data_IF_994903616846
#
_entry.id   IF_994903616846
#
_cell.length_a   1.000
_cell.length_b   1.000
_cell.length_c   1.000
_cell.angle_alpha   90.00
_cell.angle_beta   90.00
_cell.angle_gamma   90.00
#
_symmetry.space_group_name_H-M   'P 1'
#
loop_
_entity.id
_entity.type
_entity.pdbx_description
1 polymer ?
#
# COMPACT_ATOMS: atom_id res chain seq x y z
N UNK A 1 -7.57 -3.68 -6.34
CA UNK A 1 -6.13 -4.40 -6.67
C UNK A 1 -5.10 -3.33 -6.92
N UNK A 2 -4.23 -3.68 -5.89
CA UNK A 2 -2.87 -2.41 -5.93
C UNK A 2 -1.03 -3.18 -5.72
N UNK A 3 0.02 -2.63 -6.47
CA UNK A 3 0.87 -3.03 -5.90
C UNK A 3 1.92 -2.84 -5.03
N UNK A 4 2.16 -3.47 -4.31
CA UNK A 4 3.06 -3.51 -3.02
C UNK A 4 4.28 -4.31 -3.41
N UNK A 5 4.99 -2.96 -3.78
CA UNK A 5 6.56 -3.57 -4.32
C UNK A 5 7.38 -4.46 -2.96
N UNK A 6 7.20 -5.31 -2.54
CA UNK A 6 8.56 -5.92 -1.79
C UNK A 6 9.44 -6.39 -2.90
N UNK A 7 10.42 -5.61 -2.81
CA UNK A 7 11.60 -6.48 -3.68
C UNK A 7 13.07 -5.77 -3.16
N UNK A 8 13.30 -5.89 -2.27
CA UNK A 8 14.98 -5.99 -1.36
C UNK A 8 14.85 -5.91 0.07
N UNK A 9 14.12 -6.87 0.93
CA UNK A 9 14.29 -7.37 2.19
C UNK A 9 13.49 -8.70 2.31
N UNK A 10 14.15 -9.75 2.22
CA UNK A 10 15.27 -10.60 3.34
C UNK A 10 16.05 -11.97 2.77
N UNK A 11 17.14 -11.64 3.06
CA UNK A 11 18.05 -13.22 3.39
C UNK A 11 18.62 -12.86 4.79
N UNK A 12 18.41 -14.49 5.23
CA UNK A 12 19.20 -14.14 7.02
C UNK A 12 20.20 -14.48 6.88
N UNK A 13 21.26 -13.79 7.18
CA UNK A 13 22.80 -14.36 8.17
C UNK A 13 23.64 -14.95 7.99
N UNK A 14 24.97 -14.13 8.20
CA UNK A 14 26.28 -15.03 8.63
C UNK A 14 27.10 -13.82 9.07
N UNK A 15 26.85 -13.48 11.03
CA UNK A 15 28.01 -13.04 11.59
C UNK A 15 29.15 -13.72 11.76
N UNK A 16 30.29 -12.92 11.46
CA UNK A 16 31.66 -13.07 12.28
C UNK A 16 32.00 -11.83 12.55
N UNK A 17 32.31 -12.09 14.24
CA UNK A 17 33.02 -10.65 14.35
C UNK A 17 34.72 -10.81 14.52
N UNK A 18 35.43 -9.54 14.78
CA UNK A 18 36.30 -8.82 14.85
C UNK A 18 37.92 -9.08 14.26
N UNK A 19 38.91 -8.36 14.44
CA UNK A 19 38.96 -6.90 14.97
C UNK A 19 40.04 -5.69 14.22
N UNK A 20 40.14 -4.48 15.06
CA UNK A 20 40.59 -3.56 14.42
C UNK A 20 42.14 -3.43 14.27
N UNK A 21 43.03 -2.56 13.22
CA UNK A 21 43.77 -1.20 13.61
C UNK A 21 44.42 -0.69 12.47
N UNK A 22 44.95 0.58 12.60
CA UNK A 22 44.70 1.77 11.38
C UNK A 22 45.49 2.51 10.27
N UNK A 23 45.43 2.92 9.82
CA UNK A 23 46.58 3.65 8.83
C UNK A 23 45.68 4.99 8.63
N UNK A 24 46.19 6.04 8.53
CA UNK A 24 46.03 7.73 7.97
C UNK A 24 46.69 8.19 7.52
N UNK A 25 45.96 8.95 5.64
CA UNK A 25 47.34 9.35 4.99
C UNK A 25 46.09 10.37 4.98
N UNK A 26 45.61 12.16 4.74
CA UNK A 26 45.34 12.88 3.75
C UNK A 26 44.22 13.30 3.10
N UNK A 27 44.14 14.29 2.96
CA UNK A 27 42.80 14.64 1.81
C UNK A 27 42.56 15.06 0.90
N UNK A 28 41.20 14.40 0.07
CA UNK A 28 40.89 15.48 -0.71
C UNK A 28 39.07 15.27 -0.70
N UNK A 29 38.95 16.51 -0.57
CA UNK A 29 37.17 16.61 -0.77
C UNK A 29 36.41 16.76 -1.21
N UNK A 30 35.54 15.81 -2.05
CA UNK A 30 34.79 15.42 -3.04
C UNK A 30 33.40 14.92 -2.60
N UNK A 31 32.72 15.52 -1.78
CA UNK A 31 31.53 15.06 -0.96
C UNK A 31 30.27 14.46 -2.45
N UNK A 32 30.71 13.13 -2.57
CA UNK A 32 29.51 12.52 -3.49
C UNK A 32 28.09 12.66 -2.70
N UNK A 33 27.52 13.14 -3.05
CA UNK A 33 26.15 13.14 -2.29
C UNK A 33 25.96 11.44 -3.24
N UNK A 34 26.12 10.22 -2.63
CA UNK A 34 25.50 8.96 -2.88
C UNK A 34 23.93 9.54 -3.22
N UNK A 35 24.27 9.13 -4.49
CA UNK A 35 22.62 8.98 -5.00
C UNK A 35 21.44 8.31 -4.59
N UNK A 36 20.78 8.21 -3.95
CA UNK A 36 20.37 7.01 -3.43
C UNK A 36 19.33 6.03 -4.60
N UNK A 37 19.70 5.24 -5.21
CA UNK A 37 19.04 4.82 -6.62
C UNK A 37 17.59 3.83 -6.08
N UNK A 38 17.05 4.14 -6.48
CA UNK A 38 15.67 3.47 -6.52
C UNK A 38 14.48 3.62 -6.14
N UNK A 39 14.16 4.28 -5.01
CA UNK A 39 12.86 4.49 -3.97
C UNK A 39 12.23 5.85 -5.04
N UNK A 40 10.92 5.75 -4.98
CA UNK A 40 9.89 6.69 -5.44
C UNK A 40 10.09 7.88 -4.46
N UNK A 41 10.14 9.21 -4.04
CA UNK A 41 10.02 10.09 -3.31
C UNK A 41 8.53 11.05 -3.97
N UNK A 42 7.60 10.49 -3.11
CA UNK A 42 6.53 11.49 -3.27
C UNK A 42 6.30 12.29 -2.48
N UNK A 43 7.15 12.68 -1.51
CA UNK A 43 7.14 14.52 -1.40
C UNK A 43 8.16 15.04 -2.04
N UNK A 44 8.86 14.56 -2.85
CA UNK A 44 10.15 15.22 -3.53
C UNK A 44 9.50 16.53 -4.42
N UNK A 45 10.51 17.29 -4.76
CA UNK A 45 9.72 18.67 -5.58
C UNK A 45 9.72 18.14 -6.69
N UNK A 46 8.45 18.79 -7.35
CA UNK A 46 7.61 18.91 -8.58
C UNK A 46 7.65 20.40 -9.10
N UNK A 47 8.35 20.33 -10.57
CA UNK A 47 8.25 21.51 -11.26
C UNK A 47 7.21 21.65 -12.16
N UNK A 48 6.75 22.73 -12.60
CA UNK A 48 5.53 22.88 -13.70
C UNK A 48 4.61 22.26 -14.21
N UNK A 49 3.96 20.62 -12.97
CA UNK A 49 3.17 19.78 -13.02
C UNK A 49 3.57 19.01 -14.35
N UNK A 50 5.18 18.74 -13.79
CA UNK A 50 5.83 18.15 -14.41
C UNK A 50 6.21 17.37 -13.31
N UNK A 51 6.52 15.80 -13.48
CA UNK A 51 7.16 14.67 -12.05
C UNK A 51 7.97 14.10 -13.29
N UNK A 52 9.61 13.85 -13.11
CA UNK A 52 10.37 13.00 -13.85
C UNK A 52 10.95 12.45 -12.67
N UNK A 53 11.90 11.34 -13.15
CA UNK A 53 13.04 10.59 -12.50
C UNK A 53 14.02 10.20 -13.57
N UNK A 54 14.39 9.84 -13.43
CA UNK A 54 15.81 8.52 -14.08
C UNK A 54 14.85 7.50 -15.52
N UNK A 55 13.81 7.23 -14.84
CA UNK A 55 13.14 6.13 -15.53
C UNK A 55 11.44 6.78 -16.75
N UNK A 56 11.47 7.54 -15.71
CA UNK A 56 9.95 8.40 -16.40
C UNK A 56 9.62 9.84 -16.75
N UNK A 57 8.85 10.14 -17.37
CA UNK A 57 8.81 11.58 -17.35
C UNK A 57 6.75 11.80 -17.25
N UNK A 58 5.70 12.24 -16.08
CA UNK A 58 4.73 12.25 -15.85
C UNK A 58 4.07 13.53 -16.75
N UNK A 59 3.83 14.32 -17.46
CA UNK A 59 3.15 15.64 -17.16
C UNK A 59 1.86 15.87 -17.31
N UNK A 60 1.27 16.89 -17.24
CA UNK A 60 -0.81 17.21 -17.37
C UNK A 60 -0.50 17.93 -18.26
N UNK A 61 -1.37 18.17 -19.23
CA UNK A 61 -2.16 18.72 -20.22
C UNK A 61 -1.10 19.70 -21.48
N UNK A 62 0.30 19.79 -21.34
CA UNK A 62 1.10 20.17 -22.21
C UNK A 62 2.19 19.62 -22.68
N UNK A 63 2.94 19.98 -24.00
CA UNK A 63 1.95 19.81 -25.13
C UNK A 63 2.00 18.25 -25.68
N UNK A 64 1.23 18.07 -26.50
CA UNK A 64 1.23 16.81 -27.17
C UNK A 64 2.74 16.79 -28.23
N UNK A 65 3.02 17.58 -28.75
CA UNK A 65 4.73 17.72 -28.83
C UNK A 65 5.72 17.32 -28.19
N UNK A 66 5.80 16.84 -27.15
CA UNK A 66 6.91 16.08 -26.29
C UNK A 66 6.66 14.71 -26.93
N UNK A 67 6.09 13.90 -27.40
CA UNK A 67 6.00 12.42 -27.89
C UNK A 67 5.58 13.18 -29.39
N UNK A 68 6.30 13.48 -30.46
CA UNK A 68 6.59 13.51 -31.65
C UNK A 68 5.88 12.18 -31.95
N UNK A 69 5.27 12.24 -33.36
CA UNK A 69 4.29 10.93 -33.76
C UNK A 69 5.53 9.79 -33.81
N UNK A 70 6.51 9.62 -34.10
CA UNK A 70 8.11 8.89 -34.47
C UNK A 70 7.84 8.27 -33.00
N UNK A 71 7.82 8.96 -31.80
CA UNK A 71 8.03 8.60 -30.23
C UNK A 71 6.93 7.47 -29.80
N UNK A 72 5.95 7.69 -30.25
CA UNK A 72 4.02 7.54 -29.24
C UNK A 72 4.42 5.80 -29.87
N UNK A 73 4.58 5.68 -28.38
CA UNK A 73 4.02 4.03 -28.04
C UNK A 73 2.58 3.71 -28.72
N UNK A 74 1.80 4.61 -28.11
CA UNK A 74 0.51 4.69 -27.75
C UNK A 74 -0.19 5.35 -27.59
N UNK A 75 -1.91 5.46 -27.79
CA UNK A 75 -2.66 6.94 -26.94
C UNK A 75 -4.26 5.90 -27.02
N UNK A 76 -4.59 6.47 -25.48
CA UNK A 76 -6.29 6.26 -24.82
C UNK A 76 -6.76 7.46 -24.33
N UNK A 77 -7.69 6.63 -23.99
CA UNK A 77 -8.59 7.99 -23.65
C UNK A 77 -8.30 8.99 -22.51
N UNK A 78 -7.50 8.38 -21.67
CA UNK A 78 -6.12 9.28 -21.24
C UNK A 78 -5.20 9.62 -20.89
N UNK A 79 -4.73 8.81 -21.66
CA UNK A 79 -3.19 8.60 -21.82
C UNK A 79 -2.87 8.74 -23.26
N UNK A 80 -1.51 9.67 -23.58
CA UNK A 80 -0.61 9.17 -24.34
C UNK A 80 0.89 9.07 -24.30
N UNK A 81 0.82 7.65 -24.57
CA UNK A 81 2.50 7.44 -24.02
C UNK A 81 3.56 7.29 -25.13
N UNK A 82 4.66 7.52 -24.81
CA UNK A 82 5.81 7.55 -25.79
C UNK A 82 7.23 7.81 -24.82
N UNK A 83 8.36 7.51 -26.08
CA UNK A 83 9.56 7.53 -25.24
C UNK A 83 10.36 8.45 -26.07
N UNK A 84 11.21 9.02 -25.01
CA UNK A 84 12.23 10.35 -24.68
C UNK A 84 13.14 10.43 -24.21
N UNK A 85 14.59 10.36 -24.80
CA UNK A 85 15.75 9.73 -24.47
C UNK A 85 15.86 8.82 -23.31
N UNK A 86 15.39 7.76 -23.97
CA UNK A 86 15.85 6.49 -23.40
C UNK A 86 14.31 5.90 -22.13
N UNK A 87 13.68 7.28 -21.99
CA UNK A 87 13.01 7.62 -20.72
C UNK A 87 11.14 6.96 -21.18
N UNK A 88 10.67 6.78 -20.36
CA UNK A 88 9.35 6.45 -21.01
C UNK A 88 8.49 8.16 -20.63
N UNK A 89 7.38 8.49 -21.34
CA UNK A 89 6.84 9.53 -21.11
C UNK A 89 5.33 9.53 -21.04
N UNK A 90 4.42 9.59 -19.90
CA UNK A 90 3.49 9.97 -20.10
C UNK A 90 2.42 11.05 -19.50
N UNK A 91 1.84 11.34 -20.68
CA UNK A 91 1.25 12.47 -21.06
C UNK A 91 -0.60 12.12 -20.58
N UNK A 92 -1.09 12.79 -19.86
CA UNK A 92 -2.30 12.95 -19.40
C UNK A 92 -3.35 14.04 -19.27
N UNK A 93 -4.67 13.78 -19.25
CA UNK A 93 -5.34 14.92 -19.40
C UNK A 93 -6.41 15.27 -18.23
N UNK A 94 -6.55 14.02 -16.89
CA UNK A 94 -6.76 13.78 -15.59
C UNK A 94 -7.13 15.20 -15.42
N UNK A 95 -8.11 15.52 -14.89
CA UNK A 95 -8.79 16.65 -13.74
C UNK A 95 -8.57 16.31 -12.26
N UNK A 96 -8.35 17.24 -11.85
CA UNK A 96 -7.48 17.13 -10.17
C UNK A 96 -8.99 16.23 -9.71
N UNK A 97 -9.73 16.65 -9.76
CA UNK A 97 -11.39 15.35 -9.19
C UNK A 97 -11.16 14.16 -9.58
N UNK A 98 -10.58 13.69 -10.93
CA UNK A 98 -10.31 12.53 -11.02
C UNK A 98 -9.02 11.65 -10.89
N UNK A 99 -8.16 12.75 -9.41
CA UNK A 99 -6.95 11.97 -8.82
C UNK A 99 -7.39 11.33 -7.87
N UNK A 100 -8.01 9.84 -7.98
CA UNK A 100 -8.27 9.18 -6.77
C UNK A 100 -7.25 7.93 -7.09
N UNK A 101 -7.88 6.70 -5.97
CA UNK A 101 -7.31 5.74 -5.83
C UNK A 101 -7.76 4.23 -7.23
N UNK A 102 -8.73 4.87 -7.95
CA UNK A 102 -9.22 4.84 -9.02
C UNK A 102 -8.01 4.54 -10.21
N UNK A 103 -7.19 5.33 -10.23
CA UNK A 103 -5.85 5.60 -11.30
C UNK A 103 -5.20 4.35 -11.22
N UNK A 104 -5.19 3.22 -10.34
CA UNK A 104 -4.70 2.02 -10.27
C UNK A 104 -5.36 1.19 -11.63
N UNK A 105 -6.44 1.42 -11.59
CA UNK A 105 -7.38 0.19 -12.54
C UNK A 105 -7.03 1.03 -13.79
N UNK A 106 -7.17 2.15 -13.80
CA UNK A 106 -7.17 3.22 -15.10
C UNK A 106 -5.79 2.80 -15.76
N UNK A 107 -4.70 2.81 -14.89
CA UNK A 107 -3.19 2.66 -15.54
C UNK A 107 -2.94 0.93 -16.20
N UNK A 108 -3.71 0.31 -15.18
CA UNK A 108 -3.59 -1.38 -15.64
C UNK A 108 -4.34 -1.59 -16.69
N UNK A 109 -5.44 -1.48 -17.19
CA UNK A 109 -6.40 -1.21 -18.07
C UNK A 109 -5.90 -1.10 -19.28
N UNK A 110 -5.40 0.45 -19.34
CA UNK A 110 -5.02 1.69 -20.49
C UNK A 110 -3.54 1.19 -20.88
N UNK A 111 -2.65 1.03 -19.97
CA UNK A 111 -1.27 1.02 -20.24
C UNK A 111 -1.06 -0.70 -20.12
N UNK A 112 -0.97 -1.09 -19.06
CA UNK A 112 -0.34 -2.63 -18.96
C UNK A 112 -0.86 -3.72 -19.53
N UNK A 113 -2.38 -3.81 -19.73
CA UNK A 113 -3.34 -4.87 -20.33
C UNK A 113 -2.90 -4.84 -21.71
N UNK A 114 -2.59 -3.42 -22.51
CA UNK A 114 -2.56 -3.69 -23.77
C UNK A 114 -1.64 -4.04 -24.24
N UNK A 115 0.04 -4.21 -23.02
CA UNK A 115 1.30 -4.82 -22.81
C UNK A 115 2.60 -3.38 -23.22
N UNK A 116 1.75 -2.25 -23.36
CA UNK A 116 2.52 -1.13 -23.44
C UNK A 116 4.13 -1.00 -22.26
N UNK A 117 3.17 -1.22 -21.25
CA UNK A 117 4.30 -0.61 -19.93
C UNK A 117 4.33 -2.34 -19.26
N UNK A 118 5.45 -2.55 -18.31
CA UNK A 118 5.26 -3.63 -17.52
C UNK A 118 6.13 -2.97 -15.99
N UNK A 119 5.94 -3.96 -15.10
CA UNK A 119 6.79 -4.13 -13.95
C UNK A 119 6.21 -3.23 -12.81
N UNK A 120 6.40 -3.81 -11.35
CA UNK A 120 5.37 -2.92 -10.41
C UNK A 120 6.28 -1.53 -10.57
N UNK A 121 7.82 -1.34 -10.62
CA UNK A 121 8.92 -0.70 -10.24
C UNK A 121 7.80 0.56 -11.57
N UNK A 122 7.83 0.38 -12.45
CA UNK A 122 6.96 1.68 -13.20
C UNK A 122 6.15 1.74 -13.01
N UNK A 123 5.33 1.10 -12.75
CA UNK A 123 3.43 1.32 -12.37
C UNK A 123 3.62 2.05 -10.91
N UNK A 124 4.21 1.89 -10.19
CA UNK A 124 4.66 2.95 -8.87
C UNK A 124 4.99 4.50 -9.38
N UNK A 125 6.23 4.09 -10.49
CA UNK A 125 6.47 5.40 -10.66
C UNK A 125 5.44 6.57 -11.60
N UNK A 126 4.99 5.94 -12.62
CA UNK A 126 3.51 6.57 -13.30
C UNK A 126 2.48 6.78 -12.71
N UNK A 127 2.57 5.75 -11.29
CA UNK A 127 1.05 6.53 -10.12
C UNK A 127 1.31 7.74 -9.60
N UNK A 128 2.81 7.96 -8.78
CA UNK A 128 2.96 8.70 -8.33
C UNK A 128 3.34 9.79 -9.07
N UNK A 129 3.53 9.61 -10.44
CA UNK A 129 3.89 10.70 -11.65
C UNK A 129 2.22 11.33 -11.28
N UNK A 130 1.38 10.60 -11.75
CA UNK A 130 0.23 10.79 -11.61
C UNK A 130 -0.57 12.00 -10.88
N UNK A 131 -0.09 11.55 -9.42
CA UNK A 131 -0.25 12.23 -8.15
C UNK A 131 0.24 13.57 -8.52
N UNK A 132 1.64 13.38 -8.62
CA UNK A 132 2.21 14.85 -8.16
C UNK A 132 2.74 15.45 -9.48
N UNK A 133 1.41 15.09 -10.49
CA UNK A 133 1.27 16.21 -11.38
C UNK A 133 -0.13 16.98 -11.43
N UNK A 134 -1.00 16.70 -10.32
CA UNK A 134 -2.51 16.88 -10.13
C UNK A 134 -2.73 18.83 -9.28
N UNK A 135 -0.99 19.10 -9.05
CA UNK A 135 -0.85 20.35 -7.93
C UNK A 135 0.59 21.09 -8.28
N UNK A 136 1.07 22.05 -7.66
CA UNK A 136 2.53 22.84 -7.63
C UNK A 136 3.20 22.10 -6.69
N UNK A 137 2.25 22.72 -5.39
CA UNK A 137 2.63 21.30 -4.42
C UNK A 137 2.78 20.08 -3.98
N UNK A 138 3.77 18.92 -3.50
CA UNK A 138 3.65 17.72 -3.76
C UNK A 138 2.61 17.40 -2.60
N UNK A 139 2.72 17.86 -1.24
CA UNK A 139 1.71 17.57 -0.38
C UNK A 139 0.45 17.87 -0.73
N UNK A 140 -0.01 19.04 -1.31
CA UNK A 140 -1.49 19.11 -1.28
C UNK A 140 -1.73 18.26 -2.77
N UNK A 141 -0.77 17.60 -3.61
CA UNK A 141 -1.14 16.79 -4.88
C UNK A 141 -1.70 15.21 -3.87
N UNK A 142 -1.37 15.22 -2.93
CA UNK A 142 -1.54 13.86 -2.56
C UNK A 142 -2.31 13.62 -1.27
N UNK A 143 -2.69 15.39 -0.47
CA UNK A 143 -3.94 15.44 0.37
C UNK A 143 -5.13 15.23 -0.73
N UNK A 144 -5.23 16.05 -2.03
CA UNK A 144 -6.09 15.62 -2.99
C UNK A 144 -6.40 14.27 -3.34
N UNK A 145 -5.74 13.30 -3.41
CA UNK A 145 -5.20 12.42 -3.94
C UNK A 145 -6.45 11.64 -2.29
N UNK A 146 -5.86 11.77 -1.50
CA UNK A 146 -6.73 11.00 -0.46
C UNK A 146 -8.04 12.04 -0.01
N UNK A 147 -7.84 13.07 -0.31
CA UNK A 147 -9.61 13.94 -0.22
C UNK A 147 -10.66 12.52 -1.26
N UNK A 148 -10.21 12.67 -2.62
CA UNK A 148 -10.86 12.37 -3.68
C UNK A 148 -11.12 10.59 -3.44
N UNK A 149 -10.27 9.91 -2.81
CA UNK A 149 -10.38 8.56 -2.41
C UNK A 149 -11.23 8.22 -1.56
N UNK A 150 -10.75 9.04 -0.28
CA UNK A 150 -11.55 8.57 0.77
C UNK A 150 -13.32 9.05 0.53
N UNK A 151 -13.83 9.89 -0.12
CA UNK A 151 -14.89 10.48 -0.64
C UNK A 151 -15.66 9.47 -1.68
N UNK A 152 -14.60 8.67 -2.30
CA UNK A 152 -15.11 7.43 -3.07
C UNK A 152 -15.52 6.96 -2.61
N UNK A 153 -14.82 6.15 -1.58
CA UNK A 153 -15.10 5.34 -0.41
C UNK A 153 -16.08 4.82 -0.10
N UNK A 154 -16.86 6.11 0.00
CA UNK A 154 -17.99 6.97 1.09
C UNK A 154 -19.07 6.49 0.41
N UNK A 155 -19.06 6.40 -1.40
CA UNK A 155 -19.76 6.41 -2.22
C UNK A 155 -20.77 4.90 -1.21
N UNK A 156 -22.27 4.77 -1.62
CA UNK A 156 -22.92 4.32 -1.04
C UNK A 156 -22.91 3.09 -2.15
N UNK A 157 -23.65 1.46 -1.18
CA UNK A 157 -23.13 0.35 -2.28
C UNK A 157 -24.71 0.41 -3.07
N UNK A 158 -25.23 0.58 -3.27
CA UNK A 158 -26.79 0.78 -4.14
C UNK A 158 -26.01 1.74 -5.54
N UNK A 159 -24.90 2.13 -5.45
CA UNK A 159 -24.47 2.94 -6.27
C UNK A 159 -24.05 1.99 -7.47
N UNK A 160 -23.93 0.33 -7.27
CA UNK A 160 -23.83 -0.75 -8.14
C UNK A 160 -22.66 -0.76 -8.43
N UNK A 161 -22.30 -1.49 -10.02
CA UNK A 161 -20.86 -1.81 -10.29
C UNK A 161 -19.95 -0.76 -10.44
N UNK A 162 -20.44 0.35 -10.37
CA UNK A 162 -19.42 1.55 -10.46
C UNK A 162 -18.74 1.90 -9.17
N UNK A 163 -18.87 1.16 -8.10
CA UNK A 163 -18.65 1.10 -6.46
C UNK A 163 -17.06 0.48 -6.77
N UNK A 164 -15.87 1.37 -5.81
CA UNK A 164 -14.40 0.88 -6.07
C UNK A 164 -14.68 -0.43 -5.33
N UNK A 165 -13.67 -0.64 -5.82
CA UNK A 165 -13.61 -2.08 -5.32
C UNK A 165 -13.44 -2.81 -3.89
N UNK A 166 -12.44 -1.98 -3.48
CA UNK A 166 -12.15 -1.73 -2.28
C UNK A 166 -12.74 -1.49 -1.11
N UNK A 167 -14.00 -0.55 -1.71
CA UNK A 167 -15.02 -0.07 -0.20
C UNK A 167 -15.88 -0.95 0.13
N UNK A 168 -15.98 -2.18 -0.67
CA UNK A 168 -16.29 -3.39 0.07
C UNK A 168 -15.61 -4.31 0.96
N UNK A 169 -14.46 -4.02 0.91
CA UNK A 169 -13.16 -4.75 1.62
C UNK A 169 -13.24 -3.81 2.93
N UNK A 170 -13.27 -2.53 2.79
CA UNK A 170 -12.65 -1.69 3.80
C UNK A 170 -14.22 -1.36 5.06
N UNK A 171 -15.34 -1.77 4.38
CA UNK A 171 -16.59 -1.36 5.09
C UNK A 171 -16.50 -3.12 5.64
N UNK A 172 -16.46 -4.19 4.88
CA UNK A 172 -16.73 -5.71 6.31
C UNK A 172 -15.74 -5.43 6.98
N UNK A 173 -14.37 -4.94 6.84
CA UNK A 173 -13.53 -4.55 7.58
C UNK A 173 -13.93 -4.18 8.88
N UNK A 174 -14.17 -2.93 8.65
CA UNK A 174 -15.17 -1.95 9.25
C UNK A 174 -16.43 -2.65 10.41
N UNK A 175 -17.00 -3.42 9.65
CA UNK A 175 -18.08 -3.90 10.42
C UNK A 175 -17.46 -5.23 11.43
N UNK A 176 -16.94 -5.94 10.89
CA UNK A 176 -15.80 -6.88 11.62
C UNK A 176 -15.21 -6.29 12.67
N UNK A 177 -15.02 -5.02 12.75
CA UNK A 177 -13.90 -4.09 14.02
C UNK A 177 -15.18 -3.72 14.84
N UNK A 178 -16.32 -3.17 14.42
CA UNK A 178 -17.49 -3.01 14.95
C UNK A 178 -18.35 -3.83 15.90
N UNK A 179 -18.31 -5.04 15.06
CA UNK A 179 -18.97 -6.37 15.97
C UNK A 179 -18.26 -6.32 17.38
N UNK A 180 -17.91 -6.31 18.07
CA UNK A 180 -16.53 -6.51 19.03
C UNK A 180 -16.37 -5.12 19.65
N UNK A 181 -16.86 -3.87 19.55
CA UNK A 181 -16.79 -2.12 20.15
C UNK A 181 -15.50 -2.53 20.28
N UNK A 182 -14.23 -2.60 19.47
CA UNK A 182 -12.81 -2.61 19.62
C UNK A 182 -12.72 -0.91 19.87
N UNK A 183 -11.78 -0.65 20.50
CA UNK A 183 -11.32 0.65 20.66
C UNK A 183 -9.77 1.23 20.23
N UNK A 184 -8.67 -0.37 19.87
CA UNK A 184 -7.50 -0.19 19.20
C UNK A 184 -7.30 -1.29 18.57
N UNK A 185 -6.72 -0.53 17.19
CA UNK A 185 -6.70 -1.51 16.17
C UNK A 185 -5.10 -1.39 15.62
N UNK A 186 -4.75 -2.37 15.30
CA UNK A 186 -3.34 -2.72 14.19
C UNK A 186 -3.80 -2.62 12.70
N UNK A 187 -3.39 -2.09 11.88
CA UNK A 187 -3.27 -2.12 10.71
C UNK A 187 -2.13 -2.59 9.95
N UNK A 188 -1.44 -3.82 9.44
CA UNK A 188 -0.11 -4.30 9.08
C UNK A 188 -0.57 -4.11 7.73
N UNK A 189 0.45 -3.68 7.23
CA UNK A 189 0.59 -3.79 5.22
C UNK A 189 -0.18 -2.58 5.01
N UNK A 190 -0.03 -1.54 5.33
CA UNK A 190 -1.25 -0.03 5.68
C UNK A 190 -1.34 0.63 4.28
N UNK A 191 0.33 0.83 3.28
CA UNK A 191 0.13 1.00 2.13
C UNK A 191 -0.33 2.62 2.28
N UNK A 192 -1.41 2.89 1.57
CA UNK A 192 -2.11 4.33 1.44
C UNK A 192 -2.85 4.38 3.10
N UNK A 193 -3.10 3.46 4.00
CA UNK A 193 -3.38 3.63 5.06
C UNK A 193 -4.94 4.59 5.30
N UNK A 194 -5.80 4.30 4.07
CA UNK A 194 -7.13 4.28 3.67
C UNK A 194 -8.66 3.60 4.83
N UNK A 195 -7.90 2.84 5.48
CA UNK A 195 -8.78 1.99 6.49
C UNK A 195 -8.67 2.18 7.61
N UNK A 196 -7.04 2.72 8.77
CA UNK A 196 -6.70 3.38 9.53
C UNK A 196 -7.52 4.96 9.65
N UNK A 197 -7.27 5.79 8.29
CA UNK A 197 -8.09 7.27 8.09
C UNK A 197 -9.65 6.94 8.50
N UNK A 198 -10.46 6.17 7.95
CA UNK A 198 -11.60 5.96 7.98
C UNK A 198 -12.24 5.62 9.04
N UNK A 199 -11.36 4.20 9.76
CA UNK A 199 -11.60 3.93 11.53
C UNK A 199 -11.62 5.17 12.36
N UNK A 200 -10.28 6.12 12.17
CA UNK A 200 -10.42 7.11 12.99
C UNK A 200 -11.48 8.57 12.75
N UNK A 201 -12.11 8.44 11.12
CA UNK A 201 -13.32 9.29 11.08
C UNK A 201 -14.09 8.62 12.03
N UNK A 202 -14.27 7.40 12.36
CA UNK A 202 -15.02 6.68 13.27
C UNK A 202 -16.10 5.77 12.28
N UNK A 203 -15.72 5.14 11.28
CA UNK A 203 -16.03 4.07 10.56
C UNK A 203 -17.00 2.95 11.07
N UNK A 204 -16.10 2.41 11.99
CA UNK A 204 -16.48 1.03 12.62
C UNK A 204 -16.88 1.42 14.47
N UNK A 205 -17.05 2.38 14.90
CA UNK A 205 -17.43 3.29 16.20
C UNK A 205 -16.07 3.78 16.41
N UNK A 206 -16.47 3.88 18.12
CA UNK A 206 -15.38 4.66 18.72
C UNK A 206 -13.96 4.31 18.83
N UNK A 207 -13.39 3.60 17.89
CA UNK A 207 -11.95 3.51 17.81
C UNK A 207 -10.73 4.36 17.97
N UNK A 208 -10.34 4.40 19.35
CA UNK A 208 -9.19 5.70 19.92
C UNK A 208 -8.03 5.70 19.45
N UNK A 209 -7.55 4.29 19.46
CA UNK A 209 -6.00 4.39 19.10
C UNK A 209 -5.93 3.27 17.41
N UNK A 210 -5.57 4.04 16.50
CA UNK A 210 -5.38 3.51 15.41
C UNK A 210 -3.92 3.28 15.12
N UNK A 211 -3.09 2.31 14.70
CA UNK A 211 -1.62 2.42 14.23
C UNK A 211 -1.76 1.53 13.09
N UNK A 212 -0.94 2.30 11.72
CA UNK A 212 -0.86 1.89 10.39
C UNK A 212 0.80 1.79 10.72
N UNK A 213 0.70 0.28 10.47
CA UNK A 213 2.29 -0.32 9.85
C UNK A 213 2.12 -0.61 8.26
N UNK A 214 3.48 -0.22 7.83
CA UNK A 214 4.31 -0.01 7.03
C UNK A 214 5.43 -0.86 6.65
N UNK A 215 6.36 -1.54 6.08
CA UNK A 215 8.08 -1.92 5.81
C UNK A 215 8.76 -0.36 4.73
N UNK A 216 7.72 0.23 4.55
CA UNK A 216 8.30 1.44 3.85
C UNK A 216 8.16 2.85 4.77
N UNK A 217 9.27 3.72 5.00
CA UNK A 217 9.37 4.62 5.95
C UNK A 217 8.73 5.96 5.14
N UNK A 218 8.79 6.17 3.78
CA UNK A 218 8.26 6.99 2.44
C UNK A 218 6.59 6.78 2.71
N UNK A 219 6.11 5.30 2.84
CA UNK A 219 4.84 5.16 3.18
C UNK A 219 4.03 5.89 4.36
N UNK A 220 4.69 5.61 5.01
CA UNK A 220 4.40 5.84 7.01
C UNK A 220 4.32 7.44 7.42
N UNK A 221 5.69 7.79 6.41
CA UNK A 221 6.17 9.43 6.41
C UNK A 221 4.96 10.26 5.76
N UNK A 222 4.50 9.46 4.61
CA UNK A 222 3.60 10.37 3.84
C UNK A 222 2.15 10.23 4.58
N UNK A 223 1.72 8.87 4.90
CA UNK A 223 0.37 9.02 5.60
C UNK A 223 0.26 9.80 7.24
N UNK A 224 1.38 9.89 7.65
CA UNK A 224 1.68 10.85 9.01
C UNK A 224 1.33 12.16 8.90
N UNK A 225 1.81 12.79 7.51
CA UNK A 225 1.42 14.46 7.04
C UNK A 225 0.23 14.47 6.56
N UNK A 226 -0.31 13.67 6.01
CA UNK A 226 -1.82 13.72 5.32
C UNK A 226 -2.96 13.29 6.54
N UNK A 227 -2.82 12.44 7.14
CA UNK A 227 -3.66 12.49 8.74
C UNK A 227 -3.91 13.70 9.67
N UNK A 228 -2.46 14.53 9.24
CA UNK A 228 -2.10 15.92 10.14
C UNK A 228 -3.05 16.56 9.50
N UNK A 229 -3.53 16.77 7.97
CA UNK A 229 -3.55 17.71 6.99
C UNK A 229 -5.54 17.36 6.87
N UNK A 230 -5.85 15.80 6.81
CA UNK A 230 -6.88 14.99 7.46
C UNK A 230 -7.45 15.54 8.70
N UNK A 231 -6.96 15.78 9.55
CA UNK A 231 -7.61 16.23 11.01
C UNK A 231 -7.82 14.74 11.66
N UNK A 232 -6.96 13.60 10.91
CA UNK A 232 -7.81 12.33 11.24
C UNK A 232 -6.31 11.64 12.33
N UNK A 233 -5.64 12.13 13.62
CA UNK A 233 -4.50 11.48 14.09
C UNK A 233 -4.41 10.48 13.80
N UNK A 234 -3.44 9.72 13.67
CA UNK A 234 -3.01 8.08 13.36
C UNK A 234 -1.81 8.13 13.84
N UNK A 235 -1.13 6.65 14.96
CA UNK A 235 0.30 6.44 15.24
C UNK A 235 0.85 5.48 13.74
N UNK A 236 1.71 6.15 13.06
CA UNK A 236 2.85 5.28 12.36
C UNK A 236 3.71 4.45 12.64
N UNK A 237 3.89 3.16 12.13
CA UNK A 237 5.17 2.51 12.65
C UNK A 237 5.54 1.85 10.98
N UNK A 238 7.16 2.20 11.52
CA UNK A 238 7.97 1.64 10.40
C UNK A 238 8.55 0.39 10.77
N UNK A 239 7.88 -1.14 10.34
CA UNK A 239 8.54 -2.14 10.38
C UNK A 239 8.42 -3.05 9.74
N UNK A 240 8.76 -4.32 9.50
CA UNK A 240 8.54 -5.42 8.84
C UNK A 240 7.66 -6.39 9.52
N UNK A 241 6.28 -6.59 8.79
CA UNK A 241 5.15 -7.49 9.80
C UNK A 241 5.48 -8.50 10.12
N UNK A 242 6.17 -9.29 10.10
CA UNK A 242 7.08 -10.30 11.00
C UNK A 242 7.70 -10.09 12.06
N UNK A 243 7.84 -8.81 12.45
CA UNK A 243 8.17 -8.69 14.00
C UNK A 243 8.53 -7.13 13.97
N UNK A 244 7.29 -7.22 14.71
CA UNK A 244 6.73 -5.70 14.73
C UNK A 244 6.79 -5.27 16.62
N UNK A 245 7.66 -4.30 16.69
CA UNK A 245 7.93 -4.02 18.56
C UNK A 245 6.61 -3.54 19.29
N UNK A 246 5.78 -4.15 19.44
CA UNK A 246 4.59 -4.35 19.94
C UNK A 246 4.45 -5.20 20.95
N UNK A 247 3.87 -4.90 22.00
CA UNK A 247 3.93 -5.59 23.27
C UNK A 247 2.70 -6.43 22.88
N UNK A 248 3.02 -7.85 23.83
CA UNK A 248 1.73 -8.83 23.35
C UNK A 248 0.69 -8.27 23.67
N UNK A 249 -1.02 -8.77 23.00
CA UNK A 249 -2.01 -8.34 23.55
C UNK A 249 -2.16 -6.67 23.70
N UNK A 250 -1.45 -5.95 23.06
CA UNK A 250 -1.27 -4.69 23.19
C UNK A 250 -2.29 -3.82 22.75
N UNK A 251 -3.72 -4.47 21.41
CA UNK A 251 -4.41 -3.90 20.79
C UNK A 251 -6.15 -4.77 20.90
N UNK A 252 -6.98 -4.33 20.54
CA UNK A 252 -8.08 -5.45 20.43
C UNK A 252 -8.00 -5.88 19.18
N UNK A 253 -7.60 -5.17 18.14
CA UNK A 253 -7.55 -6.06 16.40
C UNK A 253 -6.16 -5.53 15.88
N UNK A 254 -5.87 -6.64 15.36
CA UNK A 254 -4.91 -6.54 14.23
C UNK A 254 -5.63 -6.72 12.92
N UNK A 255 -5.46 -6.05 12.10
CA UNK A 255 -5.84 -6.08 10.12
C UNK A 255 -4.58 -6.49 9.94
N UNK A 256 -4.64 -7.54 8.43
CA UNK A 256 -3.76 -8.26 7.83
C UNK A 256 -4.69 -7.87 6.24
N UNK A 257 -4.74 -6.74 5.38
CA UNK A 257 -5.49 -7.15 4.90
C UNK A 257 -4.73 -6.58 3.29
N UNK A 258 -4.83 -7.60 2.27
CA UNK A 258 -4.11 -7.56 1.36
C UNK A 258 -2.42 -7.77 1.09
N UNK A 259 -2.23 -8.18 2.12
CA UNK A 259 -0.83 -8.45 2.29
C UNK A 259 0.05 -9.54 2.30
N UNK A 260 -0.88 -10.90 2.58
CA UNK A 260 -0.29 -12.24 2.39
C UNK A 260 0.08 -12.53 1.20
N UNK A 261 -0.54 -12.03 -0.02
CA UNK A 261 0.13 -12.03 -1.65
C UNK A 261 1.15 -11.24 -1.99
N UNK A 262 1.59 -10.76 -1.31
CA UNK A 262 2.89 -9.86 -1.17
C UNK A 262 4.83 -10.52 -0.75
N UNK A 263 3.97 -12.13 -0.42
CA UNK A 263 5.30 -12.56 0.67
C UNK A 263 5.35 -13.62 0.47
N UNK A 264 6.01 -14.24 0.29
CA UNK A 264 6.42 -16.29 0.28
C UNK A 264 5.55 -16.47 1.86
N UNK A 265 5.37 -17.88 1.95
CA UNK A 265 4.20 -18.57 2.44
C UNK A 265 5.28 -18.46 3.98
N UNK A 266 6.35 -18.36 4.23
CA UNK A 266 7.43 -18.91 5.84
C UNK A 266 7.08 -17.40 6.28
N UNK A 267 7.24 -16.39 5.43
CA UNK A 267 7.13 -14.92 5.82
C UNK A 267 5.71 -14.72 6.27
N UNK A 268 4.67 -14.94 5.46
CA UNK A 268 3.17 -14.52 5.74
C UNK A 268 2.91 -15.74 6.90
N UNK A 269 3.28 -16.76 7.37
CA UNK A 269 3.03 -17.27 8.37
C UNK A 269 3.51 -16.33 9.86
N UNK A 270 4.92 -16.18 9.44
CA UNK A 270 5.40 -15.34 10.57
C UNK A 270 4.73 -14.05 10.58
N UNK A 271 4.43 -13.56 10.19
CA UNK A 271 2.82 -12.11 9.94
C UNK A 271 2.17 -12.86 10.82
N UNK A 272 1.13 -13.62 10.37
CA UNK A 272 0.15 -14.40 11.06
C UNK A 272 0.34 -14.19 12.67
N UNK A 273 1.69 -15.23 13.20
CA UNK A 273 2.30 -15.53 14.01
C UNK A 273 1.97 -14.31 15.48
N UNK A 274 2.91 -12.69 14.24
CA UNK A 274 2.67 -11.68 15.27
C UNK A 274 1.35 -11.39 15.56
N UNK A 275 0.47 -11.34 14.47
CA UNK A 275 -0.90 -10.53 14.26
C UNK A 275 -1.85 -11.54 15.49
N UNK A 276 -1.35 -13.03 15.71
CA UNK A 276 -1.79 -13.79 17.08
C UNK A 276 -1.18 -13.17 18.50
N UNK A 277 -0.16 -12.72 18.31
CA UNK A 277 0.64 -12.37 19.45
C UNK A 277 0.21 -11.30 20.14
N UNK A 278 -0.37 -10.20 19.24
CA UNK A 278 0.01 -8.86 19.38
C UNK A 278 -1.94 -8.42 19.90
N UNK A 279 -2.60 -9.01 18.80
CA UNK A 279 -4.10 -8.93 18.52
C UNK A 279 -4.67 -9.74 20.87
N UNK A 280 -5.00 -8.40 20.73
CA UNK A 280 -6.17 -9.21 22.38
C UNK A 280 -7.40 -10.06 22.42
N UNK A 281 -8.12 -9.63 20.94
CA UNK A 281 -9.52 -9.68 20.89
C UNK A 281 -9.78 -10.39 19.44
N UNK A 282 -9.44 -9.63 18.15
CA UNK A 282 -9.38 -10.14 16.75
C UNK A 282 -8.41 -10.03 15.72
N UNK A 283 -8.36 -11.21 14.90
CA UNK A 283 -7.39 -11.07 14.09
C UNK A 283 -8.43 -10.95 12.43
N UNK A 284 -8.41 -10.27 11.72
CA UNK A 284 -9.16 -9.67 10.63
C UNK A 284 -7.78 -9.92 9.36
N UNK A 285 -8.14 -11.35 8.76
CA UNK A 285 -7.06 -11.40 7.66
C UNK A 285 -8.09 -11.57 6.04
N UNK A 286 -7.77 -10.55 5.09
CA UNK A 286 -8.48 -10.77 3.69
C UNK A 286 -7.22 -11.05 2.51
N UNK A 287 -7.44 -11.55 1.99
CA UNK A 287 -6.45 -12.00 0.44
C UNK A 287 -6.86 -11.62 -0.88
N UNK A 288 -6.84 -11.52 -2.25
CA UNK A 288 -7.39 -11.60 -3.07
C UNK A 288 -7.59 -13.45 -3.63
N UNK A 289 -8.58 -13.58 -3.84
CA UNK A 289 -8.90 -14.96 -4.51
C UNK A 289 -8.78 -14.78 -6.08
N UNK A 290 -7.60 -15.09 -6.76
CA UNK A 290 -7.00 -15.17 -7.85
C UNK A 290 -6.70 -16.33 -7.99
N UNK A 291 -6.41 -16.73 -9.92
CA UNK A 291 -6.60 -18.19 -10.64
C UNK A 291 -4.55 -18.69 -10.37
N UNK A 292 -4.15 -17.30 -9.91
CA UNK A 292 -2.67 -17.48 -10.27
C UNK A 292 -2.45 -16.10 -9.36
N UNK A 293 -0.56 -15.61 -8.91
CA UNK A 293 -0.08 -14.93 -8.70
C UNK A 293 -0.20 -13.47 -9.74
N UNK A 294 -1.10 -12.41 -9.65
CA UNK A 294 -0.48 -10.85 -10.32
C UNK A 294 0.50 -10.33 -10.38
N UNK A 295 1.59 -10.25 -11.50
CA UNK A 295 2.96 -9.83 -10.86
C UNK A 295 2.47 -8.23 -10.82
N UNK A 296 1.78 -7.73 -12.09
CA UNK A 296 1.38 -6.28 -12.40
C UNK A 296 1.26 -5.86 -10.93
N UNK A 297 0.52 -6.13 -10.09
CA UNK A 297 0.12 -5.90 -8.78
C UNK A 297 1.66 -6.35 -7.31
N UNK A 298 2.56 -7.39 -7.99
CA UNK A 298 3.34 -7.59 -7.38
C UNK A 298 3.05 -9.07 -6.28
N UNK A 299 1.95 -9.00 -6.96
CA UNK A 299 1.49 -10.56 -5.78
C UNK A 299 2.67 -12.17 -6.25
N UNK A 300 3.36 -12.76 -5.35
CA UNK A 300 4.46 -13.67 -5.28
C UNK A 300 3.47 -14.98 -4.92
N UNK A 301 2.37 -15.36 -4.39
CA UNK A 301 1.57 -16.04 -4.51
C UNK A 301 0.02 -15.75 -4.60
N UNK A 302 -0.69 -17.08 -4.71
CA UNK A 302 -1.93 -17.03 -4.66
C UNK A 302 -2.33 -17.62 -3.38
N UNK A 303 -3.35 -17.60 -2.43
CA UNK A 303 -4.27 -17.68 -1.40
C UNK A 303 -5.24 -18.53 -1.56
N UNK A 304 -5.81 -19.61 -1.38
CA UNK A 304 -6.92 -19.91 -1.62
C UNK A 304 -7.94 -19.99 -0.24
N UNK A 305 -9.33 -20.21 -0.56
CA UNK A 305 -10.32 -20.33 0.81
C UNK A 305 -9.58 -21.66 1.23
N UNK A 306 -8.87 -22.92 0.90
CA UNK A 306 -9.03 -24.47 1.45
C UNK A 306 -7.38 -23.91 2.41
N UNK A 307 -6.81 -22.76 1.60
CA UNK A 307 -5.26 -22.52 2.52
C UNK A 307 -5.90 -21.45 3.48
N UNK A 308 -7.03 -20.66 3.63
CA UNK A 308 -7.65 -19.89 4.74
C UNK A 308 -8.61 -21.32 6.08
N UNK A 309 -8.84 -21.97 5.46
CA UNK A 309 -9.33 -23.09 6.17
C UNK A 309 -8.25 -23.83 7.15
N UNK A 310 -7.20 -24.27 6.72
CA UNK A 310 -6.21 -24.75 6.96
C UNK A 310 -5.41 -23.61 8.04
N UNK A 311 -5.66 -22.73 8.12
CA UNK A 311 -4.97 -21.32 8.94
C UNK A 311 -5.67 -21.53 9.90
N UNK A 312 -7.41 -21.68 9.79
CA UNK A 312 -8.73 -21.39 11.16
C UNK A 312 -7.80 -22.07 12.33
N UNK A 313 -7.47 -23.21 11.67
CA UNK A 313 -7.67 -24.47 12.99
C UNK A 313 -6.12 -23.89 13.62
N UNK A 314 -5.36 -23.60 13.31
CA UNK A 314 -3.86 -23.51 13.43
C UNK A 314 -2.94 -23.17 14.95
N UNK A 315 -3.54 -21.91 15.67
CA UNK A 315 -3.68 -21.34 16.77
C UNK A 315 -4.41 -21.74 18.22
N UNK A 316 -3.83 -22.47 19.37
CA UNK A 316 -4.70 -22.79 20.27
C UNK A 316 -5.10 -21.48 20.79
N UNK A 317 -6.13 -21.52 21.23
CA UNK A 317 -6.72 -20.19 22.21
C UNK A 317 -7.42 -19.43 21.03
N UNK A 318 -7.49 -19.63 19.86
CA UNK A 318 -8.21 -18.87 18.84
C UNK A 318 -9.30 -19.66 18.00
N UNK A 319 -10.28 -19.23 17.87
CA UNK A 319 -11.49 -19.73 16.40
C UNK A 319 -11.25 -18.93 15.39
N UNK A 320 -11.14 -19.66 14.12
CA UNK A 320 -11.06 -19.37 12.92
C UNK A 320 -13.19 -19.50 12.19
N UNK A 321 -12.82 -18.02 11.25
CA UNK A 321 -14.17 -18.47 10.51
C UNK A 321 -13.64 -18.09 9.20
N UNK A 322 -13.84 -18.64 8.22
CA UNK A 322 -13.91 -18.08 6.82
C UNK A 322 -14.73 -18.18 5.66
N UNK A 323 -14.49 -16.89 5.12
CA UNK A 323 -16.01 -16.62 4.22
C UNK A 323 -15.09 -15.66 3.05
N UNK A 324 -16.01 -15.66 2.32
CA UNK A 324 -15.80 -15.16 0.80
C UNK A 324 -16.70 -14.09 0.64
N UNK A 325 -15.78 -12.79 0.43
CA UNK A 325 -16.75 -11.64 -0.04
C UNK A 325 -15.86 -10.69 -0.94
N UNK A 326 -15.93 -10.47 -2.32
CA UNK A 326 -14.86 -9.63 -2.84
C UNK A 326 -13.03 -9.97 -2.43
N UNK A 327 -12.98 -11.59 -2.32
CA UNK A 327 -11.84 -12.10 -1.72
C UNK A 327 -12.07 -12.92 -1.07
N UNK A 328 -11.14 -14.07 -0.06
CA UNK A 328 -11.15 -14.89 0.78
C UNK A 328 -11.05 -14.01 2.06
N UNK A 329 -11.23 -14.40 3.20
CA UNK A 329 -11.77 -13.85 4.62
C UNK A 329 -11.12 -15.09 5.87
N UNK A 330 -10.58 -14.67 6.41
CA UNK A 330 -9.74 -15.66 7.51
C UNK A 330 -10.59 -14.39 8.70
N UNK A 331 -11.49 -15.14 9.72
CA UNK A 331 -11.44 -13.62 11.15
C UNK A 331 -10.99 -14.90 12.12
N UNK A 332 -9.95 -14.49 13.20
CA UNK A 332 -9.50 -15.35 13.97
C UNK A 332 -10.31 -14.31 15.59
N UNK A 333 -11.10 -15.47 16.43
CA UNK A 333 -11.55 -14.78 17.59
C UNK A 333 -10.61 -15.42 18.60
N UNK A 334 -10.53 -14.68 19.98
CA UNK A 334 -9.63 -15.52 20.91
C UNK A 334 -10.35 -15.84 21.50
N UNK A 335 -10.59 -17.27 21.95
CA UNK A 335 -11.34 -18.08 23.34
C UNK A 335 -11.27 -17.45 24.07
N UNK A 336 -12.05 -16.65 24.77
CA UNK A 336 -12.80 -16.76 26.27
C UNK A 336 -11.78 -17.35 27.39
N UNK A 337 -11.18 -17.12 27.88
CA UNK A 337 -11.40 -18.77 29.44
C UNK A 337 -12.54 -19.01 29.39
N UNK A 338 -13.16 -20.27 29.52
CA UNK A 338 -14.20 -20.70 30.33
C UNK A 338 -13.62 -20.19 31.75
N UNK A 339 -14.27 -19.71 32.48
CA UNK A 339 -14.11 -19.35 34.25
C UNK A 339 -14.55 -20.96 34.25
N UNK A 340 -12.88 -21.71 34.65
CA UNK A 340 -13.71 -22.89 35.58
C UNK A 340 -13.44 -22.73 36.72
#
# INVERSE_FOLDING_TARGET
MRPTAVRRTLLPGAGRSRPVRPVAIGPNRMTSTTAQTGYVDALGPSTGFCYENQDVVVTRRSPRELIGAERRIGRTRHFTLGRHAGRLVLVHNLAPSEVDNGICKLLVDELFTPGWVAGADTFERLFTGLVRTSHSDPLSCWELFYRNTLRSLDTPEDAGPEAPEFSHIYRYAEHLISTIAATSVLDVGTCFGFLPLRLRAGSAGPVRTVIACDVLAGTTHLLERIARRLDRHIRTLTCDAAAITLDDESVDVVTVLHLLEHVDSAHGLRIIDEAVRIAKRRIVIAVPLEDGPEPTYGHVRQISLADLRSLACRWPGWSGTVSELHGGWLVLDRVSPVDR
#
